data_IF_133169566685
#
_entry.id   IF_133169566685
#
_cell.length_a   1.000
_cell.length_b   1.000
_cell.length_c   1.000
_cell.angle_alpha   90.00
_cell.angle_beta   90.00
_cell.angle_gamma   90.00
#
_symmetry.space_group_name_H-M   'P 1'
#
loop_
_entity.id
_entity.type
_entity.pdbx_description
1 polymer ?
#
# COMPACT_ATOMS: atom_id res chain seq x y z
N UNK A 1 -9.72 13.75 15.39
CA UNK A 1 -11.00 12.80 15.18
C UNK A 1 -9.86 11.42 14.48
N UNK A 2 -10.24 10.69 14.84
CA UNK A 2 -9.64 9.08 14.00
C UNK A 2 -10.03 8.34 12.99
N UNK A 3 -9.93 9.02 12.02
CA UNK A 3 -10.42 8.50 10.31
C UNK A 3 -9.74 7.42 9.70
N UNK A 4 -8.48 7.34 10.07
CA UNK A 4 -7.27 7.11 9.52
C UNK A 4 -7.47 5.35 9.51
N UNK A 5 -8.20 4.64 11.04
CA UNK A 5 -7.99 3.30 10.80
C UNK A 5 -8.84 2.42 10.46
N UNK A 6 -10.27 3.39 9.46
CA UNK A 6 -11.18 2.39 8.88
C UNK A 6 -10.95 1.61 7.53
N UNK A 7 -9.35 2.56 6.79
CA UNK A 7 -9.37 2.08 5.26
C UNK A 7 -7.82 1.02 5.44
N UNK A 8 -7.25 1.16 6.87
CA UNK A 8 -6.59 -0.64 7.14
C UNK A 8 -7.46 -1.35 7.68
N UNK A 9 -8.45 -0.88 8.49
CA UNK A 9 -9.33 -1.97 8.47
C UNK A 9 -10.45 -2.67 7.45
N UNK A 10 -10.50 -1.66 6.08
CA UNK A 10 -10.97 -2.00 4.85
C UNK A 10 -10.38 -2.85 4.14
N UNK A 11 -8.96 -2.31 3.86
CA UNK A 11 -7.98 -3.20 3.01
C UNK A 11 -7.72 -4.80 3.84
N UNK A 12 -7.03 -4.24 5.20
CA UNK A 12 -6.81 -6.07 5.94
C UNK A 12 -8.19 -6.58 6.05
N UNK A 13 -9.68 -6.37 5.91
CA UNK A 13 -10.58 -7.24 5.89
C UNK A 13 -11.39 -7.54 4.99
N UNK A 14 -10.73 -6.82 3.66
CA UNK A 14 -10.99 -6.90 1.75
C UNK A 14 -10.07 -8.42 1.91
N UNK A 15 -9.45 -7.81 2.06
CA UNK A 15 -7.66 -8.52 1.74
C UNK A 15 -8.45 -10.32 2.38
N UNK A 16 -8.57 -10.38 3.62
CA UNK A 16 -9.15 -11.63 4.60
C UNK A 16 -9.94 -11.56 3.87
N UNK A 17 -11.15 -10.98 3.64
CA UNK A 17 -12.29 -11.36 3.03
C UNK A 17 -12.14 -11.84 1.63
N UNK A 18 -11.49 -11.47 0.82
CA UNK A 18 -11.11 -11.78 -0.64
C UNK A 18 -10.36 -13.22 -0.52
N UNK A 19 -9.23 -13.43 0.82
CA UNK A 19 -8.80 -14.85 0.78
C UNK A 19 -9.45 -15.85 1.27
N UNK A 20 -10.99 -15.21 1.66
CA UNK A 20 -11.87 -16.49 2.53
C UNK A 20 -12.82 -16.54 1.11
N UNK A 21 -13.18 -15.55 0.71
CA UNK A 21 -14.34 -15.88 -0.89
C UNK A 21 -13.44 -16.71 -1.50
N UNK A 22 -12.41 -16.72 -1.64
CA UNK A 22 -11.20 -17.27 -2.53
C UNK A 22 -11.01 -18.80 -2.13
N UNK A 23 -11.05 -19.11 -0.78
CA UNK A 23 -11.01 -20.55 -0.28
C UNK A 23 -12.50 -20.98 -0.23
N UNK A 24 -13.19 -20.60 -0.06
CA UNK A 24 -15.01 -20.67 0.44
C UNK A 24 -16.14 -21.06 -1.24
N UNK A 25 -15.56 -20.23 -1.90
CA UNK A 25 -16.09 -20.57 -3.36
C UNK A 25 -15.59 -21.65 -4.32
N UNK A 26 -16.84 -22.57 -4.62
CA UNK A 26 -16.46 -24.02 -5.24
C UNK A 26 -15.89 -23.68 -6.62
N UNK A 27 -14.37 -23.39 -7.03
CA UNK A 27 -13.40 -23.07 -8.25
C UNK A 27 -12.82 -23.96 -7.77
N UNK A 28 -12.13 -24.26 -8.94
CA UNK A 28 -11.12 -25.54 -9.41
C UNK A 28 -9.95 -24.96 -8.83
N UNK A 29 -8.88 -25.61 -7.90
CA UNK A 29 -7.96 -25.05 -7.64
C UNK A 29 -6.62 -24.14 -7.73
N UNK A 30 -6.42 -24.72 -9.56
CA UNK A 30 -5.47 -24.23 -10.28
C UNK A 30 -6.37 -22.94 -10.72
N UNK A 31 -7.70 -22.37 -11.06
CA UNK A 31 -8.04 -21.28 -10.93
C UNK A 31 -7.97 -19.86 -9.75
N UNK A 32 -8.19 -20.88 -8.64
CA UNK A 32 -8.06 -20.23 -7.22
C UNK A 32 -6.15 -19.71 -7.22
N UNK A 33 -6.00 -20.47 -7.58
CA UNK A 33 -4.02 -19.93 -7.81
C UNK A 33 -3.36 -19.57 -8.50
N UNK A 34 -4.13 -19.65 -9.92
CA UNK A 34 -3.65 -18.21 -10.81
C UNK A 34 -4.68 -16.78 -10.35
N UNK A 35 -5.29 -16.43 -9.82
CA UNK A 35 -6.00 -15.47 -9.38
C UNK A 35 -5.71 -14.78 -8.26
N UNK A 36 -4.73 -15.35 -7.53
CA UNK A 36 -4.39 -15.29 -6.04
C UNK A 36 -2.92 -14.36 -6.43
N UNK A 37 -2.07 -15.57 -7.29
CA UNK A 37 -0.93 -14.65 -8.11
C UNK A 37 -1.06 -13.35 -8.93
N UNK A 38 -2.16 -13.31 -9.66
CA UNK A 38 -2.38 -11.87 -10.46
C UNK A 38 -2.67 -11.02 -9.46
N UNK A 39 -3.84 -11.09 -8.07
CA UNK A 39 -4.12 -10.01 -7.43
C UNK A 39 -2.97 -9.97 -6.40
N UNK A 40 -2.43 -10.82 -5.89
CA UNK A 40 -0.58 -10.25 -5.36
C UNK A 40 0.30 -9.18 -6.40
N UNK A 41 0.39 -9.32 -7.41
CA UNK A 41 1.41 -8.85 -8.62
C UNK A 41 0.56 -7.24 -8.62
N UNK A 42 -0.71 -7.27 -8.43
CA UNK A 42 -1.41 -6.36 -8.95
C UNK A 42 -1.23 -4.96 -7.83
N UNK A 43 -1.19 -6.01 -6.73
CA UNK A 43 -1.27 -5.24 -4.94
C UNK A 43 0.01 -4.44 -5.33
N UNK A 44 1.05 -5.27 -5.67
CA UNK A 44 2.55 -4.86 -5.52
C UNK A 44 2.75 -3.71 -6.02
N UNK A 45 2.19 -3.90 -7.55
CA UNK A 45 2.09 -2.51 -8.27
C UNK A 45 1.50 -1.36 -8.45
N UNK A 46 0.55 -1.41 -7.83
CA UNK A 46 -0.40 -0.36 -6.83
C UNK A 46 0.43 0.59 -6.13
N UNK A 47 0.83 -0.33 -4.65
CA UNK A 47 1.81 0.13 -4.54
C UNK A 47 2.82 0.95 -4.54
N UNK A 48 3.71 0.23 -5.10
CA UNK A 48 5.09 1.17 -5.84
C UNK A 48 4.72 2.32 -6.62
N UNK A 49 3.28 2.37 -7.23
CA UNK A 49 2.73 3.37 -7.89
C UNK A 49 2.66 4.52 -7.05
N UNK A 50 2.28 3.79 -5.60
CA UNK A 50 1.33 5.17 -4.80
C UNK A 50 2.74 5.69 -3.86
N UNK A 51 3.81 4.64 -3.55
CA UNK A 51 5.03 5.36 -2.39
C UNK A 51 5.68 6.07 -3.88
N UNK A 52 5.84 5.94 -5.04
CA UNK A 52 6.44 6.42 -6.25
C UNK A 52 5.73 8.44 -6.42
N UNK A 53 4.75 7.98 -6.41
CA UNK A 53 3.65 9.02 -6.48
C UNK A 53 4.21 10.26 -5.19
N UNK A 54 4.05 9.63 -4.26
CA UNK A 54 4.20 10.60 -2.42
C UNK A 54 5.79 11.09 -2.73
N UNK A 55 6.75 10.10 -3.63
CA UNK A 55 8.15 11.19 -3.92
C UNK A 55 8.05 11.88 -4.43
N UNK A 56 7.46 11.91 -5.78
CA UNK A 56 7.33 12.86 -7.19
C UNK A 56 6.46 14.22 -6.76
N UNK A 57 5.72 14.19 -5.36
CA UNK A 57 4.59 15.23 -5.10
C UNK A 57 5.68 15.99 -3.92
N UNK A 58 6.64 15.15 -3.57
CA UNK A 58 7.81 15.76 -2.38
C UNK A 58 8.95 16.36 -3.43
N UNK A 59 9.35 15.74 -4.09
CA UNK A 59 10.35 16.32 -5.25
C UNK A 59 9.61 17.88 -5.64
N UNK A 60 8.99 17.85 -6.40
CA UNK A 60 7.78 18.99 -7.07
C UNK A 60 8.37 20.05 -6.31
N UNK A 61 7.30 19.72 -5.15
CA UNK A 61 7.00 21.05 -4.08
C UNK A 61 8.14 21.59 -3.26
N UNK A 62 9.18 20.12 -2.75
CA UNK A 62 11.05 20.90 -2.59
C UNK A 62 11.23 21.86 -4.20
N UNK A 63 11.35 21.63 -4.95
CA UNK A 63 11.77 22.57 -6.36
C UNK A 63 10.78 23.30 -6.06
N UNK A 64 9.85 23.79 -6.08
CA UNK A 64 9.02 24.87 -6.11
C UNK A 64 8.94 25.67 -4.91
N UNK A 65 9.27 25.23 -3.46
CA UNK A 65 10.17 26.39 -2.46
C UNK A 65 11.08 26.47 -2.83
N UNK A 66 12.12 25.68 -3.14
CA UNK A 66 13.33 26.26 -3.77
C UNK A 66 13.74 27.59 -4.68
N UNK A 67 13.08 27.61 -5.64
CA UNK A 67 11.93 28.70 -6.07
C UNK A 67 11.62 29.84 -6.01
N UNK A 68 10.79 29.71 -5.25
CA UNK A 68 9.79 30.58 -4.34
C UNK A 68 10.84 31.01 -2.94
N UNK A 69 11.38 30.52 -2.68
CA UNK A 69 12.18 31.35 -1.41
C UNK A 69 12.82 32.81 -1.16
N UNK A 70 13.09 33.34 -2.31
CA UNK A 70 13.78 34.89 -2.28
C UNK A 70 12.13 35.76 -3.36
N UNK A 71 11.10 34.87 -3.68
CA UNK A 71 10.09 35.89 -3.80
C UNK A 71 8.74 35.95 -2.26
N UNK A 72 8.84 34.75 -2.17
CA UNK A 72 7.78 34.77 -0.90
C UNK A 72 8.39 34.02 0.32
N UNK A 73 9.14 34.04 1.07
CA UNK A 73 9.78 33.46 1.86
C UNK A 73 9.04 32.52 2.91
N UNK A 74 8.15 33.54 3.72
CA UNK A 74 6.96 33.13 4.46
C UNK A 74 6.43 31.90 4.05
N UNK A 75 5.35 31.84 2.59
CA UNK A 75 5.09 31.04 2.07
C UNK A 75 5.97 30.17 1.85
N UNK A 76 6.80 30.39 1.58
CA UNK A 76 7.88 28.85 1.23
C UNK A 76 8.45 27.93 2.70
N UNK A 77 8.45 28.71 3.89
CA UNK A 77 8.35 28.38 4.92
C UNK A 77 7.75 27.36 5.50
N UNK A 78 6.51 27.68 4.88
CA UNK A 78 4.94 26.98 5.52
C UNK A 78 4.23 25.83 4.65
N UNK A 79 5.13 25.85 3.61
CA UNK A 79 4.90 24.69 2.37
C UNK A 79 6.07 23.80 2.99
N UNK A 80 6.85 23.93 2.98
CA UNK A 80 8.01 23.08 3.73
C UNK A 80 7.88 22.48 5.00
N UNK A 81 7.34 23.36 6.15
CA UNK A 81 7.14 22.67 7.64
C UNK A 81 5.59 21.72 6.87
N UNK A 82 4.42 22.15 6.40
CA UNK A 82 3.56 21.15 5.86
C UNK A 82 3.93 20.20 4.97
N UNK A 83 4.96 20.28 4.44
CA UNK A 83 5.24 18.75 3.02
C UNK A 83 6.24 17.98 4.37
N UNK A 84 6.86 18.30 5.19
CA UNK A 84 7.57 17.66 6.27
C UNK A 84 6.52 16.66 7.49
N UNK A 85 5.47 17.13 7.75
CA UNK A 85 4.51 16.88 8.35
C UNK A 85 3.73 16.06 7.82
N UNK A 86 3.37 16.02 6.86
CA UNK A 86 2.61 14.90 5.18
C UNK A 86 3.74 14.09 5.45
N UNK A 87 4.95 14.50 4.88
CA UNK A 87 6.11 12.81 4.99
C UNK A 87 5.87 12.28 5.95
N UNK A 88 5.83 12.35 7.34
CA UNK A 88 5.88 12.02 8.86
C UNK A 88 4.95 11.42 9.11
N UNK A 89 3.28 11.68 7.97
CA UNK A 89 2.40 11.33 8.45
C UNK A 89 1.86 10.43 8.02
N UNK A 90 2.85 10.06 6.14
CA UNK A 90 2.54 8.93 5.30
C UNK A 90 3.19 8.13 5.79
N UNK A 91 4.88 8.16 6.27
CA UNK A 91 5.34 7.07 7.04
C UNK A 91 4.73 5.48 7.58
N UNK A 92 4.14 5.63 8.37
CA UNK A 92 3.49 4.51 8.90
C UNK A 92 2.50 4.06 7.92
N UNK A 93 2.10 4.64 6.86
CA UNK A 93 0.94 4.02 6.06
C UNK A 93 2.03 3.55 4.87
N UNK A 94 2.82 3.77 4.44
CA UNK A 94 4.12 3.17 3.75
C UNK A 94 4.27 1.89 4.34
N UNK A 95 4.61 1.75 5.51
CA UNK A 95 5.13 0.53 6.31
C UNK A 95 4.13 -0.43 6.06
N UNK A 96 2.99 0.14 6.87
CA UNK A 96 1.37 -0.85 6.59
C UNK A 96 1.55 -1.47 5.52
N UNK A 97 1.18 -0.77 4.74
CA UNK A 97 1.08 -1.27 3.19
C UNK A 97 2.64 -2.27 2.63
N UNK A 98 3.41 -2.07 2.87
CA UNK A 98 4.61 -3.18 2.39
C UNK A 98 4.33 -4.22 3.83
N UNK A 99 4.26 -4.47 4.74
CA UNK A 99 3.59 -5.59 5.71
C UNK A 99 2.32 -5.91 5.39
N UNK A 100 1.43 -5.50 4.74
CA UNK A 100 0.21 -5.99 3.99
C UNK A 100 0.60 -6.75 2.82
N UNK A 101 1.32 -6.30 2.07
CA UNK A 101 1.66 -7.32 0.81
C UNK A 101 2.57 -8.26 1.14
N UNK A 102 3.37 -7.98 2.52
CA UNK A 102 4.31 -9.38 2.80
C UNK A 102 3.47 -9.78 3.59
N UNK A 103 2.52 -10.16 4.49
CA UNK A 103 1.86 -10.82 5.09
C UNK A 103 0.76 -11.95 4.10
N UNK A 104 -0.02 -11.23 2.44
CA UNK A 104 -0.23 -11.75 1.84
C UNK A 104 0.93 -12.97 1.22
N UNK A 105 1.94 -12.48 0.48
CA UNK A 105 2.66 -13.19 0.20
C UNK A 105 2.77 -14.73 0.91
N UNK A 106 3.41 -14.52 2.37
CA UNK A 106 3.66 -15.38 3.24
C UNK A 106 2.09 -16.56 3.02
N UNK A 107 1.17 -15.96 3.40
CA UNK A 107 -0.14 -16.47 3.47
C UNK A 107 -0.38 -17.53 1.90
N UNK A 108 0.56 -16.72 0.77
CA UNK A 108 -0.08 -17.52 -0.19
C UNK A 108 0.94 -18.78 -0.25
N UNK A 109 1.96 -18.29 -0.05
CA UNK A 109 3.16 -19.70 0.10
C UNK A 109 2.78 -20.83 1.04
N UNK A 110 2.26 -20.27 2.85
CA UNK A 110 1.69 -21.32 3.28
C UNK A 110 0.52 -22.51 2.75
N UNK A 111 -0.57 -21.56 1.84
CA UNK A 111 -1.95 -22.27 1.55
C UNK A 111 -0.87 -23.79 0.22
N UNK A 112 -0.10 -22.68 -0.27
CA UNK A 112 0.69 -23.91 -1.49
C UNK A 112 1.33 -24.48 -0.95
N UNK A 113 1.83 -24.82 0.59
CA UNK A 113 2.26 -25.82 1.00
C UNK A 113 1.32 -26.86 1.62
N UNK A 114 0.48 -26.68 2.29
CA UNK A 114 -0.50 -27.13 2.65
C UNK A 114 -1.08 -27.77 1.61
N UNK A 115 -1.70 -26.94 0.67
CA UNK A 115 -2.34 -28.25 -0.68
C UNK A 115 -1.36 -29.04 -1.01
N UNK A 116 -0.11 -28.69 -1.10
CA UNK A 116 0.64 -30.04 -1.71
C UNK A 116 1.00 -31.18 -0.84
N UNK A 117 0.63 -30.80 0.45
CA UNK A 117 0.73 -31.94 1.44
C UNK A 117 -0.13 -33.10 1.81
N UNK A 118 -1.63 -32.05 0.69
CA UNK A 118 -2.74 -32.95 1.58
C UNK A 118 -3.31 -33.77 -0.02
N UNK A 119 -2.85 -33.45 -1.24
CA UNK A 119 -3.38 -34.13 -2.79
C UNK A 119 -1.93 -34.83 -2.91
#
# INVERSE_FOLDING_TARGET
MKRSNWLAGFLVGGVAGAITTLLTTPSSGKDVKKNMLKTKDFMKETAKEFISNTEQVKQAVTHFIQEGKTAFPQISKEIKESIELWQKSIQPNKKAIEEGIHNVQISIQNLEETTKKNG
#
